data_IF_232782945728
#
_entry.id   IF_232782945728
#
_cell.length_a   1.000
_cell.length_b   1.000
_cell.length_c   1.000
_cell.angle_alpha   90.00
_cell.angle_beta   90.00
_cell.angle_gamma   90.00
#
_symmetry.space_group_name_H-M   'P 1'
#
loop_
_entity.id
_entity.type
_entity.pdbx_description
1 polymer ?
#
# COMPACT_ATOMS: atom_id res chain seq x y z
N UNK A 1 8.74 28.26 15.11
CA UNK A 1 9.02 26.78 13.83
C UNK A 1 7.85 26.14 14.15
N UNK A 2 6.91 25.58 13.73
CA UNK A 2 5.75 24.45 13.55
C UNK A 2 6.63 23.10 13.79
N UNK A 3 6.61 22.45 15.11
CA UNK A 3 7.53 21.17 15.18
C UNK A 3 6.40 20.31 14.24
N UNK A 4 7.65 19.76 12.45
CA UNK A 4 6.66 18.66 11.82
C UNK A 4 6.97 17.58 12.92
N UNK A 5 6.06 16.72 13.35
CA UNK A 5 6.03 15.49 13.82
C UNK A 5 7.29 15.04 12.99
N UNK A 6 8.40 14.78 12.73
CA UNK A 6 9.23 13.52 12.27
C UNK A 6 8.35 12.10 12.19
N UNK A 7 7.98 11.20 10.59
CA UNK A 7 7.87 10.52 11.05
C UNK A 7 8.71 9.29 11.75
N UNK A 8 9.14 9.01 12.79
CA UNK A 8 9.77 8.56 13.86
C UNK A 8 9.19 7.10 13.66
N UNK A 9 9.74 6.15 13.15
CA UNK A 9 9.85 4.70 12.97
C UNK A 9 8.84 3.77 12.79
N UNK A 10 8.70 3.17 12.19
CA UNK A 10 8.67 1.56 12.07
C UNK A 10 8.25 1.15 14.00
N UNK A 11 7.25 0.30 13.73
CA UNK A 11 7.14 -0.10 15.08
C UNK A 11 8.70 -1.09 15.25
N UNK A 12 9.25 -1.02 16.30
CA UNK A 12 10.52 -1.51 16.71
C UNK A 12 10.40 -2.83 16.73
N UNK A 13 11.25 -3.60 15.55
CA UNK A 13 11.07 -4.98 15.29
C UNK A 13 10.08 -5.61 13.68
N UNK A 14 9.33 -4.89 13.39
CA UNK A 14 8.55 -4.07 12.17
C UNK A 14 10.21 -4.16 10.96
N UNK A 15 9.51 -4.75 10.28
CA UNK A 15 10.74 -5.20 8.41
C UNK A 15 9.43 -4.18 8.22
N UNK A 16 8.51 -3.61 7.91
CA UNK A 16 7.16 -2.85 7.54
C UNK A 16 7.18 -1.44 7.77
N UNK A 17 7.10 -0.73 7.06
CA UNK A 17 7.77 0.85 7.42
C UNK A 17 6.42 2.35 7.05
N UNK A 18 5.45 1.70 6.07
CA UNK A 18 4.15 2.31 5.98
C UNK A 18 3.40 1.64 4.79
N UNK A 19 2.56 2.01 4.10
CA UNK A 19 1.62 1.29 3.64
C UNK A 19 1.17 2.49 2.45
N UNK A 20 1.17 2.02 1.51
CA UNK A 20 0.47 2.42 -0.12
C UNK A 20 -1.19 2.00 -0.12
N UNK A 21 -2.00 2.97 -0.68
CA UNK A 21 -3.58 2.03 -1.18
C UNK A 21 -3.39 2.03 -2.31
N UNK A 22 -3.91 0.78 -3.12
CA UNK A 22 -4.44 0.40 -4.34
C UNK A 22 -6.20 -0.30 -4.54
N UNK A 23 -5.85 -1.00 -5.18
CA UNK A 23 -6.77 -1.82 -5.34
C UNK A 23 -6.80 -3.16 -4.14
N UNK A 24 -7.90 -3.96 -4.31
CA UNK A 24 -8.23 -4.93 -3.44
C UNK A 24 -7.93 -6.10 -4.14
N UNK A 25 -7.14 -6.13 -4.51
CA UNK A 25 -7.10 -7.38 -5.43
C UNK A 25 -6.98 -8.98 -5.14
N UNK A 26 -7.26 -8.86 -3.39
CA UNK A 26 -7.61 -10.61 -3.19
C UNK A 26 -8.91 -10.54 -3.24
N UNK A 27 -9.68 -9.57 -3.45
CA UNK A 27 -11.32 -10.10 -2.94
C UNK A 27 -11.76 -9.10 -4.54
N UNK A 28 -11.26 -8.56 -5.36
CA UNK A 28 -11.64 -8.08 -6.52
C UNK A 28 -10.75 -8.42 -7.22
N UNK A 29 -10.48 -9.40 -8.18
CA UNK A 29 -9.85 -9.61 -9.13
C UNK A 29 -10.17 -9.06 -10.65
N UNK A 30 -11.24 -8.13 -10.34
CA UNK A 30 -11.99 -7.64 -11.95
C UNK A 30 -11.91 -6.08 -11.52
N UNK A 31 -11.81 -5.72 -10.31
CA UNK A 31 -11.71 -4.44 -9.76
C UNK A 31 -13.45 -3.72 -9.85
N UNK A 32 -14.20 -4.77 -9.71
CA UNK A 32 -15.56 -4.49 -9.75
C UNK A 32 -16.47 -3.75 -8.26
N UNK A 33 -15.56 -4.49 -7.32
CA UNK A 33 -15.69 -3.79 -6.10
C UNK A 33 -15.07 -2.46 -5.42
N UNK A 34 -14.34 -1.90 -6.45
CA UNK A 34 -13.93 -0.92 -6.01
C UNK A 34 -14.64 0.36 -6.19
N UNK A 35 -15.90 -0.29 -6.26
CA UNK A 35 -17.39 1.09 -6.54
C UNK A 35 -18.58 -0.05 -5.96
N UNK A 36 -18.47 -0.34 -4.90
CA UNK A 36 -19.99 -0.61 -4.28
C UNK A 36 -21.20 -0.01 -4.45
N UNK A 37 -22.09 0.30 -5.04
CA UNK A 37 -23.50 1.09 -4.29
C UNK A 37 -24.44 0.43 -2.61
N UNK A 38 -24.05 0.89 -1.76
CA UNK A 38 -25.07 0.91 -0.72
C UNK A 38 -25.83 2.47 -0.06
N UNK A 39 -26.87 1.99 -0.26
CA UNK A 39 -28.01 3.12 0.45
C UNK A 39 -27.60 3.96 -0.66
N UNK A 40 -27.69 3.98 -1.71
CA UNK A 40 -27.49 5.32 -2.44
C UNK A 40 -25.53 5.74 -2.43
N UNK A 41 -25.02 5.34 -1.86
CA UNK A 41 -23.71 5.92 -1.66
C UNK A 41 -22.91 5.24 -2.50
N UNK A 42 -21.63 5.55 -3.08
CA UNK A 42 -20.79 4.57 -3.40
C UNK A 42 -19.56 4.43 -2.26
N UNK A 43 -19.61 2.86 -2.07
CA UNK A 43 -18.09 2.68 -1.46
C UNK A 43 -16.94 2.26 -2.05
N UNK A 44 -15.81 2.38 -1.95
CA UNK A 44 -14.73 2.17 -2.30
C UNK A 44 -13.96 1.10 -1.31
N UNK A 45 -13.53 0.05 -1.90
CA UNK A 45 -12.98 -0.86 -1.21
C UNK A 45 -11.39 -0.86 -1.82
N UNK A 46 -10.54 -0.26 -0.66
CA UNK A 46 -8.98 0.10 -1.13
C UNK A 46 -8.46 -1.00 -0.58
N UNK A 47 -7.24 -1.90 -1.03
CA UNK A 47 -6.43 -2.98 -0.60
C UNK A 47 -5.24 -1.70 0.31
N UNK A 48 -4.42 -2.21 1.03
CA UNK A 48 -3.28 -1.41 1.80
C UNK A 48 -2.36 -2.29 1.73
N UNK A 49 -1.07 -2.17 0.81
CA UNK A 49 0.02 -2.91 0.78
C UNK A 49 1.23 -2.22 1.65
N UNK A 50 1.54 -2.93 2.53
CA UNK A 50 2.72 -2.68 3.63
C UNK A 50 4.39 -2.72 2.64
N UNK A 51 4.25 -1.58 2.96
CA UNK A 51 6.19 -1.30 2.22
C UNK A 51 6.76 -1.61 3.30
N UNK A 52 8.47 -2.08 2.53
CA UNK A 52 9.44 -2.05 3.61
C UNK A 52 9.93 -0.19 3.74
N UNK A 53 11.26 -0.22 4.23
CA UNK A 53 11.33 1.34 4.21
C UNK A 53 12.14 1.72 3.07
N UNK A 54 12.68 1.21 2.30
CA UNK A 54 13.36 1.29 0.75
C UNK A 54 11.95 1.85 0.20
N UNK A 55 11.57 0.94 -0.41
CA UNK A 55 10.02 0.71 -0.92
C UNK A 55 9.55 2.14 -0.83
N UNK A 56 9.19 2.10 0.69
CA UNK A 56 8.60 4.04 1.08
C UNK A 56 9.42 5.14 0.21
N UNK A 57 10.32 4.98 0.66
CA UNK A 57 11.60 6.16 0.34
C UNK A 57 11.55 6.30 -1.02
N UNK A 58 11.09 5.05 -2.21
CA UNK A 58 10.94 5.03 -3.53
C UNK A 58 9.63 5.34 -4.25
N UNK A 59 8.55 4.81 -3.03
CA UNK A 59 7.25 5.58 -2.97
C UNK A 59 6.50 6.98 -3.40
N UNK A 60 7.64 7.78 -2.23
CA UNK A 60 7.78 9.35 -1.68
C UNK A 60 8.38 10.01 -2.94
N UNK A 61 9.38 9.37 -3.10
CA UNK A 61 10.43 10.12 -4.03
C UNK A 61 10.00 10.24 -5.56
N UNK A 62 9.56 9.06 -6.11
CA UNK A 62 9.21 8.77 -7.40
C UNK A 62 7.18 8.99 -7.38
N UNK A 63 6.73 8.51 -8.82
CA UNK A 63 5.26 8.40 -8.56
C UNK A 63 4.90 7.33 -7.74
N UNK A 64 3.94 7.30 -7.13
CA UNK A 64 3.38 6.15 -6.13
C UNK A 64 2.85 5.34 -6.62
N UNK A 65 1.82 5.29 -7.99
CA UNK A 65 1.79 4.06 -8.56
C UNK A 65 2.98 3.62 -9.28
N UNK A 66 3.92 3.88 -9.79
CA UNK A 66 5.73 3.19 -9.81
C UNK A 66 5.40 1.63 -8.59
N UNK A 67 5.22 1.96 -7.62
CA UNK A 67 5.40 0.64 -6.63
C UNK A 67 4.29 -0.15 -6.58
N UNK A 68 3.05 0.80 -7.01
CA UNK A 68 1.65 -0.28 -6.66
C UNK A 68 1.83 -1.05 -8.01
N UNK A 69 2.39 -0.88 -9.18
CA UNK A 69 2.32 -1.58 -10.51
C UNK A 69 3.63 -2.26 -10.20
N UNK A 70 5.04 -2.14 -9.14
CA UNK A 70 5.83 -3.14 -8.92
C UNK A 70 5.70 -3.94 -8.42
N UNK A 71 4.88 -4.35 -6.89
CA UNK A 71 3.80 -4.79 -6.20
C UNK A 71 3.32 -5.61 -6.83
N UNK A 72 2.19 -5.65 -8.00
CA UNK A 72 1.21 -6.04 -8.63
C UNK A 72 2.05 -6.78 -10.00
N UNK A 73 2.89 -6.52 -10.58
CA UNK A 73 4.07 -7.53 -11.56
C UNK A 73 4.18 -8.58 -10.80
N UNK A 74 4.77 -7.82 -9.13
CA UNK A 74 5.55 -9.04 -8.38
C UNK A 74 4.53 -10.68 -7.66
N UNK A 75 3.11 -10.26 -8.11
CA UNK A 75 2.62 -10.86 -7.75
C UNK A 75 2.08 -11.08 -6.61
N UNK A 76 2.32 -9.84 -5.86
CA UNK A 76 2.07 -9.28 -4.05
C UNK A 76 0.76 -8.59 -4.18
N UNK A 77 -0.24 -9.56 -3.44
CA UNK A 77 -1.56 -8.74 -2.69
C UNK A 77 -1.61 -7.98 -1.77
N UNK A 78 -2.99 -7.00 -1.46
CA UNK A 78 -2.79 -6.17 -0.15
C UNK A 78 -2.28 -7.25 0.84
N UNK A 79 -2.11 -6.73 1.81
CA UNK A 79 -1.99 -7.39 3.28
C UNK A 79 -0.19 -7.50 3.37
N UNK A 80 -0.05 -7.51 4.68
CA UNK A 80 1.33 -8.20 5.46
C UNK A 80 1.90 -9.37 4.80
N UNK A 81 3.08 -9.24 4.33
CA UNK A 81 4.22 -10.30 3.90
C UNK A 81 5.16 -9.96 4.27
N UNK A 82 5.70 -10.77 5.75
CA UNK A 82 6.83 -9.92 6.49
C UNK A 82 8.35 -11.26 5.66
N UNK A 83 9.11 -10.67 5.64
CA UNK A 83 9.77 -11.57 4.88
C UNK A 83 10.13 -11.50 3.44
N UNK A 84 9.04 -11.12 2.30
CA UNK A 84 9.17 -11.01 0.93
C UNK A 84 10.01 -10.35 0.92
N UNK A 85 10.81 -10.89 -1.08
CA UNK A 85 11.76 -9.65 -1.15
C UNK A 85 10.87 -8.25 -1.58
N UNK A 86 12.20 -7.31 -1.89
CA UNK A 86 11.44 -6.10 -1.88
C UNK A 86 11.44 -6.06 -3.74
N UNK A 87 10.86 -4.80 -3.69
CA UNK A 87 10.38 -4.94 -5.37
C UNK A 87 11.12 -3.97 -5.83
N UNK A 88 11.55 -2.55 -4.86
CA UNK A 88 12.30 -2.10 -5.35
C UNK A 88 13.75 -2.45 -4.92
#
# INVERSE_FOLDING_TARGET
MPHFLELEGTYPGGDLSGTVAGGAISIDTNGDLLRTEANGRVVHFLGLFPLYEQELRAALNDNPHTILDALYDAGISEGAHPGRPSVV
#
